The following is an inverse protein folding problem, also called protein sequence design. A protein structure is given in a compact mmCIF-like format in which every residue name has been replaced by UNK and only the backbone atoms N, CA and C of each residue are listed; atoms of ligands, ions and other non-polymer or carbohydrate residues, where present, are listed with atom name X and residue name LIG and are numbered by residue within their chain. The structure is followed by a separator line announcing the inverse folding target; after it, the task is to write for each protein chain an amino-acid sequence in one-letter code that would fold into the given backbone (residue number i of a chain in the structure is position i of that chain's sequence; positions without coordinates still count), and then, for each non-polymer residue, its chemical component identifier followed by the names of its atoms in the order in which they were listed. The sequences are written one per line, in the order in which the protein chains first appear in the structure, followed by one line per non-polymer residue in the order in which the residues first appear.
data_IF_509211849270
#
_entry.id   IF_509211849270
#
_cell.length_a   1.000
_cell.length_b   1.000
_cell.length_c   1.000
_cell.angle_alpha   90.00
_cell.angle_beta   90.00
_cell.angle_gamma   90.00
#
_symmetry.space_group_name_H-M   'P 1'
#
loop_
_entity.id
_entity.type
_entity.pdbx_description
1 polymer ?
#
# COMPACT_ATOMS: atom_id res chain seq x y z
N UNK A 1 20.38 3.88 -0.96
CA UNK A 1 19.19 3.42 -1.87
C UNK A 1 18.52 3.35 -0.53
N UNK A 2 17.06 3.37 -0.92
CA UNK A 2 16.00 3.53 0.01
C UNK A 2 15.41 1.98 0.03
N UNK A 3 14.52 2.06 1.14
CA UNK A 3 13.63 0.32 1.50
C UNK A 3 12.18 1.14 1.35
N UNK A 4 11.39 0.43 0.87
CA UNK A 4 10.10 0.90 0.47
C UNK A 4 9.32 -0.93 1.00
N UNK A 5 8.19 -0.43 1.90
CA UNK A 5 7.51 -1.78 2.06
C UNK A 5 6.46 -1.18 1.75
N UNK A 6 5.00 -2.11 0.65
CA UNK A 6 4.04 -2.25 0.31
C UNK A 6 2.87 -3.08 1.32
N UNK A 7 2.03 -2.26 1.97
CA UNK A 7 1.06 -3.07 2.63
C UNK A 7 -0.06 -3.67 1.71
N UNK A 8 -0.45 -4.50 1.25
CA UNK A 8 -0.86 -5.18 0.80
C UNK A 8 -2.23 -5.80 1.39
N UNK A 9 -3.26 -4.91 1.21
CA UNK A 9 -4.42 -4.82 2.41
C UNK A 9 -5.63 -6.00 1.40
N UNK A 10 -5.41 -6.53 0.59
CA UNK A 10 -6.16 -7.55 -0.37
C UNK A 10 -6.61 -8.62 0.76
N UNK A 11 -7.20 -8.99 0.35
CA UNK A 11 -8.15 -10.42 1.03
C UNK A 11 -7.54 -11.75 0.41
N UNK A 12 -7.03 -11.62 -0.93
CA UNK A 12 -5.93 -12.71 -1.04
C UNK A 12 -4.87 -12.28 -2.32
N UNK A 13 -4.20 -13.43 -2.65
CA UNK A 13 -2.97 -12.99 -3.62
C UNK A 13 -3.49 -12.92 -4.80
N UNK A 14 -4.03 -13.63 -5.44
CA UNK A 14 -5.01 -13.90 -6.64
C UNK A 14 -6.07 -12.89 -6.94
N UNK A 15 -5.68 -11.64 -6.76
CA UNK A 15 -6.56 -10.59 -7.11
C UNK A 15 -6.02 -9.52 -7.65
N UNK A 16 -7.08 -8.66 -8.77
CA UNK A 16 -6.85 -7.44 -9.63
C UNK A 16 -5.71 -6.64 -8.74
N UNK A 17 -6.00 -6.27 -7.65
CA UNK A 17 -4.89 -5.83 -6.74
C UNK A 17 -3.60 -5.67 -6.65
N UNK A 18 -3.15 -6.78 -6.92
CA UNK A 18 -1.91 -7.19 -6.92
C UNK A 18 -1.38 -6.94 -8.76
N UNK A 19 -2.15 -6.73 -9.68
CA UNK A 19 -2.02 -6.14 -10.69
C UNK A 19 -1.15 -5.07 -10.70
N UNK A 20 -1.91 -4.60 -9.22
CA UNK A 20 -1.02 -2.72 -9.14
C UNK A 20 0.11 -2.66 -8.35
N UNK A 21 0.26 -3.89 -7.73
CA UNK A 21 1.37 -3.91 -6.58
C UNK A 21 2.52 -4.39 -7.42
N UNK A 22 2.32 -5.38 -8.17
CA UNK A 22 3.50 -6.38 -9.21
C UNK A 22 4.23 -4.96 -9.97
N UNK A 23 2.94 -3.75 -10.36
CA UNK A 23 3.49 -2.91 -11.25
C UNK A 23 4.42 -1.76 -10.16
N UNK A 24 3.66 -1.49 -8.74
CA UNK A 24 4.46 -0.83 -8.47
C UNK A 24 5.93 -1.36 -7.26
N UNK A 25 5.72 -2.48 -7.28
CA UNK A 25 7.47 -3.24 -6.64
C UNK A 25 8.25 -3.22 -8.24
N UNK A 26 7.76 -3.73 -9.06
CA UNK A 26 8.77 -3.64 -10.37
C UNK A 26 9.30 -2.34 -10.25
N UNK A 27 8.77 -1.41 -10.81
CA UNK A 27 9.12 -0.31 -10.87
C UNK A 27 10.19 0.02 -9.90
N UNK A 28 9.60 -0.01 -8.80
CA UNK A 28 10.80 0.36 -7.37
C UNK A 28 11.74 -0.22 -7.35
N UNK A 29 11.51 -1.74 -7.68
CA UNK A 29 12.98 -2.85 -7.86
C UNK A 29 13.93 -2.19 -9.12
N UNK A 30 13.80 -1.76 -10.58
CA UNK A 30 14.17 -1.07 -11.77
C UNK A 30 15.09 0.18 -11.23
N UNK A 31 14.89 0.87 -10.59
CA UNK A 31 14.88 2.65 -9.79
C UNK A 31 15.61 2.29 -8.86
N UNK A 32 16.21 0.64 -8.37
CA UNK A 32 17.32 0.24 -7.02
C UNK A 32 16.96 0.23 -5.82
N UNK A 33 15.14 0.55 -5.76
CA UNK A 33 15.04 0.51 -4.41
C UNK A 33 14.73 -0.45 -4.06
N UNK A 34 15.12 -1.45 -2.57
CA UNK A 34 14.44 -2.34 -1.38
C UNK A 34 12.97 -2.69 -1.69
N UNK A 35 12.56 -3.52 -1.95
CA UNK A 35 10.88 -3.70 -1.68
C UNK A 35 10.65 -4.82 -0.76
N UNK A 36 9.54 -4.47 0.09
CA UNK A 36 9.34 -5.66 1.19
C UNK A 36 7.42 -5.49 0.70
N UNK A 37 6.95 -6.47 0.91
CA UNK A 37 5.21 -6.52 0.47
C UNK A 37 4.65 -7.60 1.66
N UNK A 38 4.15 -6.98 2.40
CA UNK A 38 3.03 -7.70 3.89
C UNK A 38 1.84 -7.74 3.29
N UNK A 39 1.31 -9.37 2.97
CA UNK A 39 0.73 -9.53 2.38
C UNK A 39 -0.44 -9.72 3.37
N UNK A 40 -1.24 -8.83 4.67
CA UNK A 40 -2.28 -9.06 5.11
C UNK A 40 -2.36 -9.68 5.75
N UNK A 41 -3.66 -10.48 4.50
CA UNK A 41 -4.57 -11.95 5.06
C UNK A 41 -3.36 -13.01 5.18
N UNK A 42 -2.17 -12.91 5.33
CA UNK A 42 -1.36 -14.30 5.28
C UNK A 42 -0.64 -13.69 6.94
N UNK A 43 -1.06 -12.70 7.23
CA UNK A 43 -0.70 -12.86 8.36
C UNK A 43 -1.80 -13.86 9.64
N UNK A 44 -1.32 -14.54 10.87
CA UNK A 44 -2.21 -15.14 11.35
C UNK A 44 -3.58 -14.16 11.59
N UNK A 45 -4.60 -14.80 10.92
CA UNK A 45 -5.82 -14.15 11.18
C UNK A 45 -6.37 -14.14 12.92
N UNK A 46 -6.30 -14.44 14.12
CA UNK A 46 -6.54 -14.63 14.95
C UNK A 46 -5.74 -13.24 16.15
N UNK A 47 -4.64 -13.05 15.39
CA UNK A 47 -3.93 -12.21 16.05
C UNK A 47 -4.26 -10.66 15.71
N UNK A 48 -5.03 -10.96 13.64
CA UNK A 48 -5.31 -9.62 13.71
C UNK A 48 -6.90 -9.25 14.36
N UNK A 49 -7.57 -10.24 14.38
CA UNK A 49 -8.60 -10.22 14.97
C UNK A 49 -9.08 -9.98 16.48
N UNK A 50 -7.79 -10.45 17.25
CA UNK A 50 -7.78 -10.59 18.93
C UNK A 50 -7.41 -8.71 19.25
N UNK A 51 -5.88 -8.43 18.04
CA UNK A 51 -5.45 -7.41 18.06
C UNK A 51 -4.45 -7.52 19.00
N UNK A 52 -3.73 -8.99 18.73
CA UNK A 52 -2.35 -9.63 19.18
C UNK A 52 -0.98 -8.74 19.02
N UNK A 53 -0.63 -7.72 19.94
CA UNK A 53 0.49 -6.87 19.46
C UNK A 53 1.73 -7.35 19.38
N UNK A 54 1.86 -8.92 20.16
CA UNK A 54 2.99 -9.78 20.61
C UNK A 54 3.42 -10.28 19.56
N UNK A 55 1.99 -10.88 18.92
CA UNK A 55 2.29 -11.65 18.00
C UNK A 55 3.92 -11.64 16.95
N UNK A 56 4.15 -12.96 16.68
CA UNK A 56 5.94 -12.65 15.92
C UNK A 56 4.98 -12.31 14.53
N UNK A 57 4.16 -12.66 13.47
CA UNK A 57 3.99 -12.03 12.44
C UNK A 57 3.84 -10.30 12.64
N UNK A 58 3.30 -9.96 13.32
CA UNK A 58 3.08 -8.41 13.76
C UNK A 58 4.64 -8.22 13.71
N UNK A 59 4.82 -8.79 14.82
CA UNK A 59 6.59 -7.83 14.83
C UNK A 59 7.27 -7.69 14.06
N UNK A 60 7.28 -9.26 12.96
CA UNK A 60 7.97 -8.87 11.97
C UNK A 60 7.33 -7.74 10.60
N UNK A 61 6.33 -8.02 10.62
CA UNK A 61 5.67 -7.20 9.69
C UNK A 61 6.06 -5.46 10.00
N UNK A 62 5.59 -5.04 11.01
CA UNK A 62 5.97 -3.79 11.96
C UNK A 62 7.57 -3.68 11.78
N UNK A 63 8.42 -4.42 11.64
CA UNK A 63 9.94 -4.37 11.65
C UNK A 63 10.13 -3.92 10.15
N UNK A 64 9.45 -4.28 8.88
CA UNK A 64 9.85 -4.03 7.99
C UNK A 64 9.34 -2.62 7.32
N UNK A 65 8.20 -1.74 8.00
CA UNK A 65 7.89 -1.05 7.98
C UNK A 65 8.50 0.09 8.75
N UNK A 66 9.29 0.02 10.01
CA UNK A 66 9.94 0.76 10.74
C UNK A 66 11.23 0.77 10.00
N UNK A 67 12.38 0.02 9.01
CA UNK A 67 13.18 0.04 8.41
C UNK A 67 12.84 0.77 7.01
N UNK A 68 11.91 0.93 6.77
CA UNK A 68 11.07 1.55 5.38
C UNK A 68 11.71 3.56 5.36
N UNK A 69 11.97 3.94 4.50
CA UNK A 69 11.50 4.81 3.78
C UNK A 69 10.55 5.65 3.00
N UNK A 70 9.64 4.61 2.88
CA UNK A 70 8.52 5.01 2.23
C UNK A 70 7.51 3.78 2.27
N UNK A 71 6.05 4.18 2.30
CA UNK A 71 5.21 2.94 2.43
C UNK A 71 3.89 3.31 1.30
N UNK A 72 3.88 2.03 0.11
CA UNK A 72 2.88 1.93 -0.42
C UNK A 72 1.70 1.15 0.27
N UNK A 73 0.76 1.54 0.24
CA UNK A 73 -0.98 1.20 1.11
C UNK A 73 -1.43 0.91 -0.39
N UNK A 74 -2.08 -0.52 -0.37
CA UNK A 74 -2.61 -0.75 -1.63
C UNK A 74 -4.09 -1.75 -0.86
N UNK A 75 -4.99 -1.19 -1.41
CA UNK A 75 -6.86 -1.67 -1.03
C UNK A 75 -7.49 -1.93 -2.06
N UNK A 76 -7.93 -3.02 -2.16
CA UNK A 76 -9.69 -2.76 -2.21
C UNK A 76 -10.45 -2.18 -1.62
N UNK A 77 -11.50 -1.53 -3.04
CA UNK A 77 -12.78 -0.77 -1.58
C UNK A 77 -13.98 -1.53 -1.78
N UNK A 78 -14.14 -1.78 -0.38
CA UNK A 78 -15.98 -2.15 -0.06
C UNK A 78 -16.34 -1.36 0.97
N UNK A 79 -17.68 -1.42 0.39
CA UNK A 79 -18.73 -0.53 1.40
C UNK A 79 -18.42 1.26 1.48
N UNK A 80 -17.59 1.56 0.33
CA UNK A 80 -16.88 2.61 0.52
C UNK A 80 -15.66 3.35 1.42
N UNK A 81 -15.16 2.28 2.12
CA UNK A 81 -13.83 2.59 2.43
C UNK A 81 -12.99 1.42 2.06
N UNK A 82 -11.78 1.46 2.76
CA UNK A 82 -10.40 0.48 2.51
C UNK A 82 -10.68 -1.09 3.23
N UNK A 83 -10.71 -2.13 3.34
CA UNK A 83 -10.19 -3.17 3.41
C UNK A 83 -10.93 -3.59 4.82
N UNK A 84 -11.50 -4.05 5.81
CA UNK A 84 -11.71 -4.31 6.87
C UNK A 84 -10.44 -5.07 7.65
N UNK A 85 -9.83 -5.94 6.57
CA UNK A 85 -8.32 -6.65 6.76
C UNK A 85 -7.50 -5.82 7.06
N UNK A 86 -7.14 -4.97 6.42
CA UNK A 86 -6.26 -3.57 6.17
C UNK A 86 -6.18 -2.76 7.81
N UNK A 87 -7.36 -2.38 7.52
CA UNK A 87 -7.80 -1.53 8.77
C UNK A 87 -6.93 -2.57 10.22
N UNK A 88 -7.62 -3.95 10.37
CA UNK A 88 -7.07 -4.54 11.65
C UNK A 88 -5.80 -4.35 11.82
N UNK A 89 -4.66 -4.63 10.69
CA UNK A 89 -3.33 -4.58 10.46
C UNK A 89 -3.22 -3.13 11.14
N UNK A 90 -3.53 -1.92 10.46
CA UNK A 90 -3.06 -0.49 11.01
C UNK A 90 -3.46 -0.69 12.21
N UNK A 91 -4.32 -0.58 12.78
CA UNK A 91 -4.81 -0.82 14.25
C UNK A 91 -3.40 -1.44 15.12
N UNK A 92 -2.29 -2.35 14.36
CA UNK A 92 -1.05 -3.45 15.23
C UNK A 92 -0.49 -2.20 14.82
N UNK A 93 -0.31 -1.41 14.55
CA UNK A 93 1.20 -0.47 13.73
C UNK A 93 1.55 0.06 15.30
N UNK A 94 2.71 0.37 15.87
CA UNK A 94 3.10 1.75 16.65
C UNK A 94 2.87 3.05 16.44
N UNK A 95 2.41 3.30 17.71
CA UNK A 95 2.05 5.31 17.02
C UNK A 95 3.17 5.84 16.37
N UNK A 96 3.05 6.66 15.84
CA UNK A 96 3.75 7.27 14.59
C UNK A 96 4.58 6.30 13.63
N UNK A 97 3.63 5.21 13.54
CA UNK A 97 4.53 4.36 12.25
C UNK A 97 4.94 4.75 11.46
N UNK A 98 4.68 5.76 10.61
CA UNK A 98 4.66 6.31 9.11
C UNK A 98 5.63 7.86 9.69
N UNK A 99 5.69 8.03 10.64
CA UNK A 99 6.31 9.68 10.88
C UNK A 99 8.02 9.46 9.55
N UNK A 100 8.08 10.61 9.12
CA UNK A 100 9.10 10.73 8.51
C UNK A 100 9.44 9.74 6.88
N UNK A 101 8.02 9.09 6.84
CA UNK A 101 8.04 8.17 5.74
C UNK A 101 7.18 9.01 4.33
N UNK A 102 7.36 8.70 3.14
CA UNK A 102 6.55 9.10 2.25
C UNK A 102 5.02 8.07 1.92
N UNK A 103 4.35 8.57 2.09
CA UNK A 103 3.09 7.20 1.54
C UNK A 103 2.04 7.66 0.59
N UNK A 104 1.45 6.59 -0.26
CA UNK A 104 1.44 6.33 -1.16
C UNK A 104 -0.25 5.61 -1.23
N UNK A 105 -1.14 6.13 -1.04
CA UNK A 105 -2.63 4.95 -1.06
C UNK A 105 -2.40 4.74 -2.74
N UNK A 106 -2.72 3.29 -3.00
CA UNK A 106 -3.23 2.71 -3.82
C UNK A 106 -4.87 2.32 -3.78
N UNK A 107 -5.91 2.60 -4.17
CA UNK A 107 -7.21 1.81 -4.27
C UNK A 107 -8.07 1.13 -5.81
N UNK A 108 -8.25 -0.02 -5.58
CA UNK A 108 -8.88 -0.91 -6.19
C UNK A 108 -10.80 -0.60 -5.88
N UNK A 109 -11.28 -0.57 -7.17
CA UNK A 109 -12.84 -0.72 -6.75
C UNK A 109 -13.91 -0.65 -8.15
N UNK A 110 -14.82 -0.88 -7.98
CA UNK A 110 -15.86 -1.11 -8.84
C UNK A 110 -16.48 -0.01 -9.91
N UNK A 111 -16.08 1.28 -9.16
CA UNK A 111 -16.23 2.67 -9.55
C UNK A 111 -15.73 3.73 -9.51
N UNK A 112 -15.44 4.29 -10.27
CA UNK A 112 -14.37 5.81 -10.12
C UNK A 112 -15.18 6.56 -8.82
N UNK A 113 -16.22 6.53 -8.40
CA UNK A 113 -16.81 7.38 -7.03
C UNK A 113 -16.21 6.63 -5.87
N UNK A 114 -15.55 5.63 -5.71
CA UNK A 114 -14.94 5.39 -4.75
C UNK A 114 -13.39 5.61 -4.50
N UNK A 115 -13.02 6.58 -5.16
CA UNK A 115 -11.59 7.46 -5.53
C UNK A 115 -11.61 7.85 -3.42
N UNK A 116 -13.16 8.73 -3.59
CA UNK A 116 -12.86 9.27 -2.58
C UNK A 116 -12.51 8.86 -1.39
N UNK A 117 -12.93 7.59 -1.01
CA UNK A 117 -12.66 6.30 -0.34
C UNK A 117 -10.84 6.22 0.38
N UNK A 118 -10.14 6.63 -0.37
CA UNK A 118 -8.78 7.27 0.08
C UNK A 118 -8.30 8.35 0.91
N UNK A 119 -9.18 9.28 0.43
CA UNK A 119 -9.05 10.80 1.05
C UNK A 119 -9.92 11.21 2.85
N UNK A 120 -11.52 10.17 2.47
CA UNK A 120 -12.19 10.33 3.43
C UNK A 120 -11.97 9.10 4.61
N UNK A 121 -11.98 8.40 4.16
CA UNK A 121 -11.76 6.75 4.81
C UNK A 121 -10.07 6.58 5.30
N UNK A 122 -8.94 6.69 4.83
CA UNK A 122 -7.66 6.09 4.49
C UNK A 122 -6.78 7.37 4.87
N UNK A 123 -7.01 8.31 4.54
CA UNK A 123 -5.97 9.17 4.63
C UNK A 123 -6.14 9.92 6.59
N UNK A 124 -6.90 9.94 6.92
CA UNK A 124 -6.87 10.52 8.22
C UNK A 124 -6.63 9.20 9.56
N UNK A 125 -6.91 7.84 8.88
CA UNK A 125 -5.97 6.98 9.71
C UNK A 125 -4.58 6.99 9.11
N UNK A 126 -3.73 7.06 8.18
CA UNK A 126 -2.50 7.75 7.60
C UNK A 126 -2.02 8.31 8.89
N UNK A 127 -2.33 9.91 8.90
CA UNK A 127 -2.39 10.87 9.52
C UNK A 127 -1.73 10.54 10.93
N UNK A 128 -2.99 9.99 11.40
CA UNK A 128 -3.18 9.45 13.15
C UNK A 128 -1.69 8.42 13.22
N UNK A 129 -1.43 7.80 12.37
CA UNK A 129 -0.05 7.08 11.94
C UNK A 129 1.08 7.94 12.06
N UNK A 130 1.19 9.41 12.12
CA UNK A 130 1.93 10.33 11.55
C UNK A 130 2.51 10.49 10.66
N UNK A 131 1.48 9.95 9.75
CA UNK A 131 2.43 10.19 7.93
C UNK A 131 2.26 11.88 7.62
N UNK A 132 3.01 12.35 7.63
CA UNK A 132 3.42 13.87 7.23
C UNK A 132 3.53 14.15 5.64
N UNK A 133 3.91 13.31 5.20
CA UNK A 133 3.97 13.31 2.98
C UNK A 133 3.50 12.22 3.03
N UNK A 134 1.55 12.29 2.60
CA UNK A 134 0.82 11.32 1.95
C UNK A 134 0.65 12.33 0.17
N UNK A 135 1.14 11.48 -0.71
CA UNK A 135 0.73 11.68 -2.05
C UNK A 135 -0.43 11.30 -2.37
N UNK A 136 -1.10 12.06 -3.34
CA UNK A 136 -2.85 12.14 -3.72
C UNK A 136 -3.08 10.36 -4.25
N UNK A 137 -3.49 9.79 -3.44
CA UNK A 137 -4.13 8.70 -3.73
C UNK A 137 -4.13 8.31 -5.15
N UNK A 138 -3.81 7.04 -5.61
CA UNK A 138 -4.88 6.70 -6.94
C UNK A 138 -5.54 5.33 -6.86
N UNK A 139 -6.20 5.61 -7.95
CA UNK A 139 -7.40 4.88 -7.93
C UNK A 139 -7.35 4.45 -9.16
N UNK A 140 -7.72 3.09 -9.01
CA UNK A 140 -7.77 1.95 -10.22
C UNK A 140 -9.43 1.61 -10.59
N UNK A 141 -10.11 1.21 -11.34
CA UNK A 141 -11.58 0.59 -11.62
C UNK A 141 -10.99 -0.88 -11.99
N UNK A 142 -11.52 -1.71 -11.21
CA UNK A 142 -11.70 -3.09 -11.62
C UNK A 142 -11.13 -3.88 -12.83
N UNK A 143 -12.19 -3.06 -13.64
CA UNK A 143 -11.82 -3.72 -15.15
C UNK A 143 -11.04 -2.88 -15.71
N UNK A 144 -10.79 -1.83 -15.50
CA UNK A 144 -8.70 -1.69 -16.05
C UNK A 144 -7.83 -2.44 -15.65
N UNK A 145 -7.96 -3.77 -14.94
CA UNK A 145 -7.04 -4.40 -15.07
C UNK A 145 -7.32 -5.65 -14.90
N UNK A 146 -6.97 -6.54 -16.21
CA UNK A 146 -7.25 -7.96 -16.25
C UNK A 146 -6.53 -8.69 -16.41
N UNK A 147 -7.11 -10.69 -15.64
CA UNK A 147 -5.96 -11.14 -15.21
C UNK A 147 -5.84 -12.34 -16.37
N UNK A 148 -4.33 -12.13 -16.19
CA UNK A 148 -3.73 -13.38 -17.67
C UNK A 148 -3.65 -14.84 -17.27
N UNK A 149 -3.74 -14.94 -15.55
CA UNK A 149 -3.70 -16.56 -15.81
C UNK A 149 -2.35 -16.44 -15.39
N UNK A 150 -1.89 -17.08 -14.29
CA UNK A 150 -0.32 -17.45 -13.77
C UNK A 150 -0.03 -16.38 -13.24
N UNK A 151 -0.70 -15.58 -12.24
CA UNK A 151 -0.03 -14.49 -11.77
C UNK A 151 0.01 -13.15 -12.59
N UNK A 152 -0.08 -13.33 -13.94
CA UNK A 152 0.41 -11.87 -14.87
C UNK A 152 -1.36 -11.35 -14.88
N UNK A 153 -0.99 -10.00 -14.72
CA UNK A 153 -2.01 -9.08 -15.12
C UNK A 153 -1.73 -7.91 -16.08
N UNK A 154 -2.69 -7.33 -17.09
CA UNK A 154 -2.30 -6.56 -18.04
C UNK A 154 -3.31 -5.33 -17.18
N UNK A 155 -2.91 -3.86 -17.29
CA UNK A 155 -3.26 -2.69 -16.64
C UNK A 155 -3.49 -1.94 -18.13
N UNK A 156 -4.89 -1.09 -18.32
CA UNK A 156 -5.24 -0.20 -19.36
C UNK A 156 -4.49 0.76 -18.86
N UNK A 157 -3.80 0.71 -20.46
CA UNK A 157 -2.84 2.35 -20.86
C UNK A 157 -3.02 3.56 -19.92
N UNK A 158 -4.14 3.99 -19.99
CA UNK A 158 -4.85 5.17 -18.80
C UNK A 158 -4.76 5.06 -17.71
N UNK A 159 -4.78 3.67 -16.77
CA UNK A 159 -5.23 3.39 -15.74
C UNK A 159 -2.84 3.41 -15.08
N UNK A 160 -2.35 2.26 -15.97
CA UNK A 160 -0.94 2.60 -15.87
C UNK A 160 -0.27 3.57 -16.18
N UNK A 161 -0.71 4.74 -16.69
CA UNK A 161 0.28 6.19 -16.62
C UNK A 161 -0.01 6.95 -15.83
N UNK A 162 -1.44 6.76 -14.97
CA UNK A 162 -1.65 7.72 -13.51
C UNK A 162 -0.76 6.65 -12.62
N UNK A 163 -0.81 5.26 -12.81
CA UNK A 163 0.15 4.89 -11.79
C UNK A 163 1.47 5.41 -12.01
N UNK A 164 2.01 5.18 -12.81
CA UNK A 164 3.52 5.09 -12.97
C UNK A 164 3.76 6.73 -12.92
N UNK A 165 2.58 8.02 -13.36
CA UNK A 165 3.07 9.42 -12.53
C UNK A 165 3.54 9.08 -11.09
N UNK A 166 2.28 8.50 -10.23
CA UNK A 166 2.36 8.66 -9.03
C UNK A 166 3.74 7.94 -8.25
N UNK A 167 3.87 6.84 -8.96
CA UNK A 167 5.34 5.91 -8.60
C UNK A 167 6.49 6.83 -9.02
N UNK A 168 6.55 7.52 -9.74
CA UNK A 168 7.95 8.19 -10.19
C UNK A 168 7.73 9.79 -9.17
N UNK A 169 6.55 10.23 -8.41
CA UNK A 169 7.16 11.46 -7.52
C UNK A 169 7.08 10.93 -6.81
N UNK A 170 6.52 9.41 -5.92
CA UNK A 170 7.03 8.35 -4.97
C UNK A 170 8.22 8.74 -5.12
N UNK A 171 9.34 8.66 -6.09
CA UNK A 171 10.45 8.18 -6.29
C UNK A 171 10.89 9.33 -5.67
N UNK A 172 10.73 10.12 -6.57
CA UNK A 172 11.69 11.46 -6.41
C UNK A 172 11.03 11.95 -4.90
N UNK A 173 10.49 11.74 -4.14
CA UNK A 173 9.91 12.46 -2.99
C UNK A 173 11.14 11.69 -1.89
N UNK A 174 11.39 10.02 -2.34
CA UNK A 174 12.52 9.34 -1.70
C UNK A 174 13.61 9.78 -1.33
N UNK A 175 13.87 10.46 -2.95
CA UNK A 175 15.20 10.45 -2.70
C UNK A 175 15.58 11.98 -2.17
N UNK A 176 14.70 12.86 -2.41
CA UNK A 176 15.16 13.96 -1.53
C UNK A 176 15.21 13.80 0.09
N UNK A 177 14.15 12.84 0.79
CA UNK A 177 14.37 12.57 1.98
C UNK A 177 15.52 11.89 2.44
N UNK A 178 16.04 11.35 1.57
CA UNK A 178 17.42 10.38 1.50
C UNK A 178 18.44 11.36 1.96
N UNK A 179 18.50 13.23 1.25
CA UNK A 179 19.69 13.99 1.13
C UNK A 179 19.93 14.66 2.93
N UNK A 180 18.47 14.73 3.41
CA UNK A 180 18.16 15.34 4.56
C UNK A 180 18.62 14.70 5.99
N UNK A 181 19.11 13.82 5.61
CA UNK A 181 19.56 13.08 7.42
C UNK A 181 21.02 12.32 6.77
#
# INVERSE_FOLDING_TARGET
MGKVTIIAGGIKTESRLNGLIQLAANQLTNNGTEVKIIEVHKIQAEALVTADFTHPDIHLANSEIESSSGVIIATPIFKAAYSGVLKAYLDLLPLKALKGKVVLPLGLGGSNGHLLALQYALDPVLKELGAEIILKGQFTVDKQIERLGDGLYEIEITAKERLDSALNQFISLLNQNSVEV
#
